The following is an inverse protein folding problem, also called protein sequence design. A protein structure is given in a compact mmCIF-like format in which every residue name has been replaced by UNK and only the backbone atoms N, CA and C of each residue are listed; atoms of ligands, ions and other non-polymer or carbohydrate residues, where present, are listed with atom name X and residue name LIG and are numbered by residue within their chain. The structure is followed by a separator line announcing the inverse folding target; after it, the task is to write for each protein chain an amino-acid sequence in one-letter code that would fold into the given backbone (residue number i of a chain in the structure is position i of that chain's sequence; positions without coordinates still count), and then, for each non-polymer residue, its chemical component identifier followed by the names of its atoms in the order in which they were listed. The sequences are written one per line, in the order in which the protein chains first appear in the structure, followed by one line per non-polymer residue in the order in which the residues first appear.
data_IF_170295573495
#
_entry.id   IF_170295573495
#
_cell.length_a   1.000
_cell.length_b   1.000
_cell.length_c   1.000
_cell.angle_alpha   90.00
_cell.angle_beta   90.00
_cell.angle_gamma   90.00
#
_symmetry.space_group_name_H-M   'P 1'
#
loop_
_entity.id
_entity.type
_entity.pdbx_description
1 polymer ?
#
# COMPACT_ATOMS: atom_id res chain seq x y z
N UNK A 1 -0.69 -2.43 -10.13
CA UNK A 1 0.39 -3.43 -9.40
C UNK A 1 1.98 -3.25 -10.20
N UNK A 2 1.90 -3.16 -11.47
CA UNK A 2 3.22 -2.98 -11.92
C UNK A 2 4.10 -1.59 -11.60
N UNK A 3 2.97 -0.71 -11.05
CA UNK A 3 3.13 0.44 -11.16
C UNK A 3 4.04 0.69 -10.01
N UNK A 4 3.41 0.14 -8.94
CA UNK A 4 3.80 0.18 -7.42
C UNK A 4 5.17 -0.15 -7.24
N UNK A 5 5.85 -1.54 -7.97
CA UNK A 5 7.10 -1.81 -8.02
C UNK A 5 7.70 -0.83 -8.67
N UNK A 6 7.51 -0.19 -9.69
CA UNK A 6 8.44 0.90 -10.17
C UNK A 6 8.43 1.43 -9.33
N UNK A 7 7.07 2.37 -8.62
CA UNK A 7 7.96 3.46 -7.39
C UNK A 7 8.58 3.22 -6.29
N UNK A 8 8.34 1.42 -5.68
CA UNK A 8 9.45 1.35 -5.33
C UNK A 8 10.83 1.07 -5.59
N UNK A 9 10.80 0.85 -6.83
CA UNK A 9 12.14 0.85 -7.24
C UNK A 9 12.94 2.65 -7.03
N UNK A 10 12.49 3.01 -7.52
CA UNK A 10 12.58 4.45 -7.69
C UNK A 10 12.85 4.98 -6.06
N UNK A 11 11.84 5.20 -5.62
CA UNK A 11 11.92 5.24 -4.03
C UNK A 11 13.46 4.89 -3.45
N UNK A 12 13.74 3.04 -3.31
CA UNK A 12 15.10 2.73 -2.90
C UNK A 12 16.35 3.24 -3.48
N UNK A 13 16.41 3.92 -4.92
CA UNK A 13 17.17 4.84 -5.59
C UNK A 13 17.58 5.80 -5.06
N UNK A 14 16.85 6.47 -4.75
CA UNK A 14 16.54 7.76 -4.12
C UNK A 14 17.57 7.49 -2.86
N UNK A 15 16.82 7.29 -2.14
CA UNK A 15 16.92 6.55 -0.56
C UNK A 15 18.74 6.65 -0.90
N UNK A 16 19.28 5.56 -1.55
CA UNK A 16 20.91 5.04 -1.91
C UNK A 16 21.64 6.12 -2.38
N UNK A 17 21.34 7.14 -3.35
CA UNK A 17 21.52 8.20 -3.81
C UNK A 17 21.60 9.19 -2.79
N UNK A 18 20.97 9.58 -1.90
CA UNK A 18 21.04 10.76 -0.66
C UNK A 18 21.89 10.47 -0.09
N UNK A 19 22.25 8.78 0.60
CA UNK A 19 23.09 8.66 1.88
C UNK A 19 24.28 8.76 1.81
N UNK A 20 24.30 9.73 2.92
CA UNK A 20 25.78 10.22 3.12
C UNK A 20 26.10 11.60 2.56
N UNK A 21 24.86 12.06 2.13
CA UNK A 21 25.48 13.41 0.99
C UNK A 21 25.17 14.79 2.23
N UNK A 22 24.44 14.68 3.45
CA UNK A 22 24.56 15.54 4.63
C UNK A 22 23.97 16.75 3.95
N UNK A 23 23.12 16.84 3.27
CA UNK A 23 22.40 18.29 2.84
C UNK A 23 20.94 18.12 3.15
N UNK A 24 20.35 17.34 3.28
CA UNK A 24 19.25 16.66 4.08
C UNK A 24 18.51 16.21 2.67
N UNK A 25 18.72 15.67 1.82
CA UNK A 25 18.24 15.06 0.73
C UNK A 25 17.77 13.15 1.08
N UNK A 26 18.51 12.90 2.00
CA UNK A 26 18.24 11.62 2.42
C UNK A 26 16.87 11.92 3.40
N UNK A 27 16.85 12.64 4.05
CA UNK A 27 15.50 12.89 5.12
C UNK A 27 14.43 12.88 4.37
N UNK A 28 14.12 14.09 3.06
CA UNK A 28 13.41 14.06 2.36
C UNK A 28 13.37 12.92 1.22
N UNK A 29 14.08 12.16 1.03
CA UNK A 29 13.93 11.00 0.19
C UNK A 29 13.64 9.66 0.98
N UNK A 30 13.60 9.66 2.25
CA UNK A 30 12.95 9.30 3.81
C UNK A 30 11.52 9.04 4.01
N UNK A 31 11.45 10.86 3.87
CA UNK A 31 10.19 11.22 3.53
C UNK A 31 8.92 10.32 2.57
N UNK A 32 9.57 10.90 1.49
CA UNK A 32 8.37 10.79 0.93
C UNK A 32 8.23 9.13 0.31
N UNK A 33 9.14 8.00 0.67
CA UNK A 33 9.41 6.86 0.83
C UNK A 33 7.78 6.07 1.94
N UNK A 34 8.28 7.44 2.86
CA UNK A 34 6.89 6.77 4.06
C UNK A 34 5.94 7.38 3.59
N UNK A 35 5.57 8.50 2.88
CA UNK A 35 4.09 8.48 2.52
C UNK A 35 4.09 8.13 1.36
N UNK A 36 4.57 7.39 0.75
CA UNK A 36 4.19 6.33 -0.36
C UNK A 36 3.67 5.35 -0.06
N UNK A 37 4.80 4.78 1.51
CA UNK A 37 3.72 3.18 2.11
C UNK A 37 2.82 3.64 2.46
N UNK A 38 2.41 4.42 3.46
CA UNK A 38 1.42 4.99 3.95
C UNK A 38 -0.03 5.09 2.76
N UNK A 39 0.06 5.68 1.58
CA UNK A 39 -0.67 5.73 0.43
C UNK A 39 -1.13 4.53 0.42
N UNK A 40 -0.41 3.77 0.09
CA UNK A 40 0.03 2.49 -0.54
C UNK A 40 -1.11 1.46 0.51
N UNK A 41 -0.73 1.27 2.27
CA UNK A 41 -1.23 0.55 3.32
C UNK A 41 -2.69 0.99 2.84
N UNK A 42 -3.16 2.70 2.80
CA UNK A 42 -4.28 3.38 3.28
C UNK A 42 -5.05 2.63 1.69
N UNK A 43 -4.60 2.37 0.56
CA UNK A 43 -5.57 1.71 -0.59
C UNK A 43 -5.37 0.39 -0.41
N UNK A 44 -4.69 -0.32 0.18
CA UNK A 44 -4.90 -1.40 0.85
C UNK A 44 -6.00 -2.00 1.89
N UNK A 45 -5.86 -0.86 2.90
CA UNK A 45 -6.34 -1.46 3.83
C UNK A 45 -7.90 -0.60 2.86
N UNK A 46 -8.54 -0.13 2.32
CA UNK A 46 -9.68 0.68 1.54
C UNK A 46 -10.25 -0.52 0.25
N UNK A 47 -9.24 -1.04 -0.25
CA UNK A 47 -9.63 -2.36 -0.87
C UNK A 47 -9.85 -4.14 -0.48
N UNK A 48 -9.26 -4.04 0.90
CA UNK A 48 -9.55 -4.82 2.23
C UNK A 48 -11.19 -4.53 2.85
N UNK A 49 -11.52 -3.84 2.78
CA UNK A 49 -12.98 -2.83 3.32
C UNK A 49 -14.18 -3.18 2.61
N UNK A 50 -14.94 -4.28 1.67
CA UNK A 50 -15.66 -4.14 1.24
C UNK A 50 -16.81 -4.75 2.97
N UNK A 51 -16.26 -4.68 3.88
CA UNK A 51 -16.99 -5.00 5.66
C UNK A 51 -16.77 -3.88 5.99
N UNK A 52 -18.19 -2.74 6.32
CA UNK A 52 -17.80 -1.88 7.25
C UNK A 52 -17.48 -2.52 9.29
N UNK A 53 -17.56 -1.72 9.91
CA UNK A 53 -17.83 -2.60 11.63
C UNK A 53 -18.98 -3.25 11.83
N UNK A 54 -19.82 -3.45 10.88
CA UNK A 54 -20.88 -4.83 10.90
C UNK A 54 -20.23 -5.79 9.72
N UNK A 55 -20.03 -6.73 9.73
CA UNK A 55 -19.34 -7.33 9.52
C UNK A 55 -20.69 -8.27 8.07
N UNK A 56 -21.43 -7.75 7.39
CA UNK A 56 -22.18 -7.72 6.60
C UNK A 56 -21.98 -8.79 5.16
N UNK A 57 -21.63 -9.69 5.36
CA UNK A 57 -22.43 -10.83 4.13
C UNK A 57 -21.47 -10.30 2.51
N UNK A 58 -20.92 -11.23 2.43
CA UNK A 58 -20.30 -10.73 0.81
C UNK A 58 -21.70 -11.76 0.44
N UNK A 59 -22.76 -10.61 -0.40
CA UNK A 59 -23.70 -11.50 -1.19
C UNK A 59 -22.91 -12.49 -2.12
N UNK A 60 -23.46 -13.65 -1.59
CA UNK A 60 -23.69 -14.65 -2.29
C UNK A 60 -24.01 -14.79 -3.67
N UNK A 61 -23.08 -15.65 -4.67
CA UNK A 61 -24.04 -14.96 -6.11
C UNK A 61 -25.06 -16.37 -6.04
N UNK A 62 -26.29 -15.97 -6.78
CA UNK A 62 -27.11 -17.03 -7.02
C UNK A 62 -26.55 -18.17 -7.47
N UNK A 63 -26.78 -19.19 -6.42
CA UNK A 63 -26.50 -20.59 -6.81
C UNK A 63 -25.43 -20.77 -5.60
N UNK A 64 -24.27 -19.98 -4.94
CA UNK A 64 -23.43 -20.61 -3.84
C UNK A 64 -24.07 -20.97 -2.69
N UNK A 65 -23.30 -22.07 -2.34
CA UNK A 65 -24.26 -22.89 -1.11
C UNK A 65 -23.46 -23.03 0.53
N UNK A 66 -23.30 -22.72 1.71
CA UNK A 66 -23.17 -21.74 2.45
C UNK A 66 -22.03 -22.91 3.09
N UNK A 67 -22.03 -23.82 2.88
CA UNK A 67 -21.21 -25.47 3.84
C UNK A 67 -19.95 -24.99 3.90
N UNK A 68 -19.62 -23.86 3.66
CA UNK A 68 -17.70 -23.80 3.83
C UNK A 68 -17.47 -22.72 4.61
N UNK A 69 -17.60 -22.87 6.01
CA UNK A 69 -17.13 -21.98 7.09
C UNK A 69 -16.31 -23.08 8.03
#
# INVERSE_FOLDING_TARGET
MSEDTEKHRALLSALRAAQGTGDGSFEQAVTKAFEHVFDHLGRLNDHVSPGGPDGEDRHLKPGESPTLR
#
